data_IF_421340902243
#
_entry.id   IF_421340902243
#
_cell.length_a   1.000
_cell.length_b   1.000
_cell.length_c   1.000
_cell.angle_alpha   90.00
_cell.angle_beta   90.00
_cell.angle_gamma   90.00
#
_symmetry.space_group_name_H-M   'P 1'
#
loop_
_entity.id
_entity.type
_entity.pdbx_description
1 polymer ?
#
# COMPACT_ATOMS: atom_id res chain seq x y z
N UNK A 1 7.17 -13.49 -11.98
CA UNK A 1 7.82 -12.41 -12.30
C UNK A 1 5.87 -11.30 -12.21
N UNK A 2 6.06 -11.17 -10.88
CA UNK A 2 5.15 -9.85 -10.12
C UNK A 2 5.40 -8.66 -10.08
N UNK A 3 5.71 -8.41 -11.43
CA UNK A 3 5.46 -7.26 -11.66
C UNK A 3 4.08 -6.24 -11.33
N UNK A 4 4.01 -5.24 -10.18
CA UNK A 4 3.05 -4.46 -9.58
C UNK A 4 2.01 -4.21 -10.22
N UNK A 5 0.41 -4.80 -9.98
CA UNK A 5 -0.72 -4.70 -11.21
C UNK A 5 -0.89 -3.30 -11.09
N UNK A 6 -0.40 -2.40 -10.38
CA UNK A 6 -0.91 -0.56 -10.05
C UNK A 6 0.06 0.29 -10.54
N UNK A 7 0.85 0.00 -10.77
CA UNK A 7 2.16 0.43 -11.07
C UNK A 7 1.66 2.45 -12.56
N UNK A 8 2.24 3.54 -11.57
CA UNK A 8 2.00 4.74 -12.58
C UNK A 8 0.49 4.76 -12.61
N UNK A 9 -0.68 4.06 -12.01
CA UNK A 9 -1.94 4.36 -12.20
C UNK A 9 -2.67 5.95 -11.36
N UNK A 10 -3.47 6.19 -11.92
CA UNK A 10 -4.18 7.72 -11.43
C UNK A 10 -5.03 6.94 -10.10
N UNK A 11 -4.97 5.41 -9.67
CA UNK A 11 -5.84 5.88 -8.58
C UNK A 11 -5.87 6.01 -7.47
N UNK A 12 -7.26 6.82 -6.46
CA UNK A 12 -7.57 7.04 -5.74
C UNK A 12 -8.09 6.53 -4.83
N UNK A 13 -8.52 5.01 -5.04
CA UNK A 13 -8.48 4.18 -3.88
C UNK A 13 -8.39 2.82 -4.19
N UNK A 14 -8.12 1.67 -3.61
CA UNK A 14 -7.81 0.39 -4.45
C UNK A 14 -8.89 -0.77 -3.44
N UNK A 15 -9.41 -1.41 -4.08
CA UNK A 15 -10.48 -2.79 -3.44
C UNK A 15 -9.20 -3.73 -3.23
N UNK A 16 -9.38 -4.25 -1.93
CA UNK A 16 -8.10 -5.75 -1.68
C UNK A 16 -9.24 -7.11 -1.86
N UNK A 17 -9.15 -7.99 -2.52
CA UNK A 17 -9.38 -9.41 -2.29
C UNK A 17 -8.97 -9.84 -1.20
N UNK A 18 -9.79 -10.51 -0.20
CA UNK A 18 -9.69 -10.86 0.84
C UNK A 18 -8.44 -11.80 1.01
N UNK A 19 -8.11 -12.54 0.49
CA UNK A 19 -6.86 -13.08 0.22
C UNK A 19 -5.54 -13.29 0.40
N UNK A 20 -5.22 -11.73 -0.08
CA UNK A 20 -4.20 -11.13 -0.29
C UNK A 20 -3.04 -10.88 1.27
N UNK A 21 -2.17 -11.19 0.91
CA UNK A 21 -1.72 -11.97 2.12
C UNK A 21 -0.20 -10.74 2.47
N UNK A 22 0.12 -10.73 1.11
CA UNK A 22 1.37 -9.89 0.70
C UNK A 22 1.12 -8.89 -0.22
N UNK A 23 1.78 -7.63 0.15
CA UNK A 23 1.60 -6.16 -1.44
C UNK A 23 2.90 -6.62 -2.35
N UNK A 24 2.74 -7.14 -3.41
CA UNK A 24 4.18 -7.13 -3.96
C UNK A 24 5.02 -6.44 -3.82
N UNK A 25 6.11 -6.28 -4.60
CA UNK A 25 7.31 -5.22 -5.21
C UNK A 25 6.34 -4.52 -5.74
N UNK A 26 6.92 -3.40 -6.12
CA UNK A 26 6.41 -2.21 -7.01
C UNK A 26 4.76 -2.09 -6.75
N UNK A 27 3.78 -2.65 -6.23
CA UNK A 27 2.07 -2.73 -6.67
C UNK A 27 1.77 -1.28 -7.19
N UNK A 28 2.47 -0.11 -6.48
CA UNK A 28 1.74 0.98 -6.58
C UNK A 28 2.88 2.04 -6.61
N UNK A 29 4.00 1.60 -7.20
CA UNK A 29 5.24 2.38 -7.21
C UNK A 29 4.52 3.68 -8.54
N UNK A 30 5.05 5.25 -7.93
CA UNK A 30 4.33 6.14 -8.94
C UNK A 30 2.73 6.51 -8.68
N UNK A 31 2.23 6.08 -7.84
CA UNK A 31 0.99 6.11 -7.57
C UNK A 31 0.56 7.74 -6.82
N UNK A 32 0.84 9.15 -7.74
CA UNK A 32 0.84 10.38 -7.24
C UNK A 32 -0.40 10.74 -6.87
N UNK A 33 -1.42 10.22 -7.24
CA UNK A 33 -2.76 10.66 -6.82
C UNK A 33 -3.71 9.39 -6.02
N UNK A 34 -2.76 9.11 -5.10
CA UNK A 34 -2.87 7.67 -3.81
C UNK A 34 -3.24 8.73 -2.81
N UNK A 35 -4.08 9.39 -2.28
CA UNK A 35 -3.86 10.13 -0.73
C UNK A 35 -4.27 9.41 0.49
N UNK A 36 -4.66 8.36 0.34
CA UNK A 36 -4.67 7.25 1.53
C UNK A 36 -5.11 5.94 1.31
N UNK A 37 -4.40 5.19 2.04
CA UNK A 37 -4.30 3.56 1.96
C UNK A 37 -5.35 3.25 3.52
N UNK A 38 -6.80 3.15 3.12
CA UNK A 38 -7.72 2.51 4.18
C UNK A 38 -7.72 1.27 3.35
N UNK A 39 -7.93 0.24 4.32
CA UNK A 39 -8.74 -1.09 4.02
C UNK A 39 -9.91 -0.87 3.47
N UNK A 40 -10.42 -1.48 2.12
CA UNK A 40 -11.74 -1.06 1.95
C UNK A 40 -12.88 -1.54 2.44
N UNK A 41 -14.17 -1.28 2.40
CA UNK A 41 -15.19 -1.45 3.38
C UNK A 41 -15.68 -2.42 3.03
N UNK A 42 -15.23 -3.67 2.10
CA UNK A 42 -15.88 -4.09 1.64
C UNK A 42 -16.14 -6.05 2.19
N UNK A 43 -15.18 -5.64 3.20
CA UNK A 43 -15.23 -6.59 4.06
C UNK A 43 -14.08 -6.41 5.24
N UNK A 44 -14.73 -6.30 5.93
CA UNK A 44 -13.91 -6.00 7.68
C UNK A 44 -12.59 -7.22 7.51
N UNK A 45 -11.19 -7.14 7.97
CA UNK A 45 -10.29 -8.16 7.68
C UNK A 45 -9.14 -8.20 6.53
N UNK A 46 -9.79 -8.09 5.38
CA UNK A 46 -8.58 -7.94 4.35
C UNK A 46 -7.60 -7.68 4.09
N UNK A 47 -7.37 -6.22 4.84
CA UNK A 47 -6.13 -5.02 4.95
C UNK A 47 -5.75 -5.57 6.43
N UNK A 48 -5.88 -6.24 7.30
CA UNK A 48 -5.30 -6.89 8.73
C UNK A 48 -4.89 -7.96 8.47
N UNK A 49 -5.22 -8.77 7.27
CA UNK A 49 -4.14 -10.38 6.84
C UNK A 49 -3.01 -9.83 5.93
N UNK A 50 -2.81 -8.59 5.66
CA UNK A 50 -1.48 -8.11 4.98
C UNK A 50 -0.51 -8.44 6.12
N UNK A 51 0.62 -9.74 5.89
CA UNK A 51 1.54 -9.86 6.53
C UNK A 51 2.78 -9.27 5.90
N UNK A 52 2.85 -9.10 4.81
CA UNK A 52 4.31 -8.11 4.28
C UNK A 52 3.73 -6.97 3.05
N UNK A 53 5.03 -6.21 3.18
CA UNK A 53 4.69 -5.02 1.98
C UNK A 53 6.27 -5.45 1.10
N UNK A 54 6.00 -5.38 -0.06
CA UNK A 54 7.05 -5.31 -0.89
C UNK A 54 7.67 -4.50 -0.61
N UNK A 55 9.16 -4.92 -1.46
CA UNK A 55 10.32 -3.90 -1.72
C UNK A 55 9.95 -2.53 -3.49
N UNK A 56 9.77 -1.21 -2.83
CA UNK A 56 8.97 -0.12 -3.18
C UNK A 56 7.90 -0.37 -3.32
N UNK A 57 6.95 -0.51 -2.77
CA UNK A 57 5.40 -1.11 -2.85
C UNK A 57 4.65 0.32 -3.03
N UNK A 58 4.91 1.39 -2.61
CA UNK A 58 4.10 2.49 -2.41
C UNK A 58 5.38 3.57 -2.85
N UNK A 59 6.42 3.45 -3.30
CA UNK A 59 7.49 4.29 -3.82
C UNK A 59 7.13 5.01 -4.51
N UNK A 60 7.17 6.81 -4.47
CA UNK A 60 6.95 8.03 -5.54
C UNK A 60 5.22 8.44 -5.19
N UNK A 61 4.48 7.32 -3.91
CA UNK A 61 3.01 8.06 -3.87
C UNK A 61 3.12 9.22 -3.03
N UNK A 62 3.36 10.17 -3.55
CA UNK A 62 4.04 11.94 -3.02
C UNK A 62 2.38 12.23 -2.74
N UNK A 63 1.45 11.99 -2.97
CA UNK A 63 -0.11 12.44 -2.25
C UNK A 63 -0.34 11.98 -1.12
N UNK A 64 0.10 10.82 -0.98
CA UNK A 64 0.02 9.68 0.20
C UNK A 64 0.07 10.74 1.51
N UNK A 65 -1.11 10.46 2.13
CA UNK A 65 -0.77 11.23 3.71
C UNK A 65 -1.26 10.70 4.59
N UNK A 66 -2.13 10.05 4.16
CA UNK A 66 -1.52 8.38 5.77
C UNK A 66 -1.92 7.14 5.13
N UNK A 67 -1.13 6.50 6.01
CA UNK A 67 -1.73 5.00 6.07
C UNK A 67 -1.92 4.17 7.26
N UNK A 68 -2.67 3.64 7.38
CA UNK A 68 -2.90 2.62 8.37
C UNK A 68 -2.02 1.32 8.29
N UNK A 69 -1.40 0.80 9.20
CA UNK A 69 -0.69 -0.37 8.90
C UNK A 69 -1.68 -1.59 8.80
N UNK A 70 -1.76 -2.73 8.31
CA UNK A 70 -2.13 -3.85 8.91
C UNK A 70 -1.88 -4.66 10.57
N UNK A 71 -2.48 -5.36 11.01
CA UNK A 71 -2.76 -5.46 12.21
C UNK A 71 -1.62 -6.79 12.22
N UNK A 72 -1.35 -7.56 10.98
CA UNK A 72 -0.68 -8.67 11.11
C UNK A 72 0.87 -8.12 10.52
N UNK A 73 0.89 -6.80 9.68
CA UNK A 73 1.94 -6.93 9.49
C UNK A 73 3.47 -7.11 10.27
N UNK A 74 4.05 -7.95 9.49
CA UNK A 74 5.26 -8.59 10.17
C UNK A 74 6.58 -7.71 9.13
N UNK A 75 6.33 -7.23 7.88
CA UNK A 75 7.85 -7.65 7.10
C UNK A 75 7.36 -6.05 6.23
N UNK A 76 8.45 -5.20 6.38
CA UNK A 76 8.49 -3.81 5.33
C UNK A 76 9.53 -4.28 4.35
N UNK A 77 9.39 -4.17 3.28
CA UNK A 77 11.15 -4.61 2.52
C UNK A 77 11.29 -2.92 1.85
N UNK A 78 12.58 -3.00 1.77
CA UNK A 78 13.24 -1.66 1.05
C UNK A 78 12.76 -1.20 0.36
N UNK A 79 12.48 0.12 1.03
CA UNK A 79 12.15 1.08 0.43
C UNK A 79 10.98 1.64 -0.30
N UNK A 80 9.98 0.91 0.43
CA UNK A 80 7.94 0.63 0.17
C UNK A 80 7.70 2.26 0.49
N UNK A 81 8.30 2.71 1.11
CA UNK A 81 7.62 4.07 1.02
C UNK A 81 8.90 5.35 0.72
N UNK A 82 9.27 4.91 0.02
CA UNK A 82 10.71 5.92 -0.65
C UNK A 82 9.47 6.76 -1.43
N UNK A 83 10.33 8.39 -1.25
CA UNK A 83 9.56 9.52 -1.69
C UNK A 83 8.26 9.74 -1.68
N UNK A 84 7.57 9.15 -0.42
CA UNK A 84 6.42 9.59 0.08
C UNK A 84 6.37 11.10 0.87
N UNK A 85 6.16 11.55 0.07
CA UNK A 85 7.09 13.13 0.66
C UNK A 85 6.07 14.03 1.32
N UNK A 86 4.74 13.41 1.30
CA UNK A 86 3.31 14.20 1.71
C UNK A 86 2.99 13.20 2.98
N UNK A 87 3.85 11.89 3.49
CA UNK A 87 2.91 10.96 4.43
C UNK A 87 3.51 11.27 5.67
N UNK A 88 2.33 12.15 6.51
CA UNK A 88 2.49 12.81 7.72
C UNK A 88 2.03 12.11 8.82
N UNK A 89 0.97 11.01 8.63
CA UNK A 89 0.49 9.83 9.78
C UNK A 89 0.42 8.62 9.22
N UNK A 90 1.17 8.06 10.54
CA UNK A 90 1.03 6.21 10.38
C UNK A 90 0.25 5.68 11.61
N UNK A 91 -0.51 4.96 10.84
CA UNK A 91 -1.86 4.73 11.98
C UNK A 91 -1.41 3.16 12.14
N UNK A 92 -1.83 2.75 13.70
CA UNK A 92 -1.97 1.01 13.40
C UNK A 92 -3.16 0.52 13.41
#
# INVERSE_FOLDING_TARGET
MDTGVFWHTPLTSVEWPAAVTEIPANTFWGCHQLTTIKGIPSQPGAWDNITKIGANAFNECTALTTIKLPAELKTIDTQAFRTCTSLATVDY
#
